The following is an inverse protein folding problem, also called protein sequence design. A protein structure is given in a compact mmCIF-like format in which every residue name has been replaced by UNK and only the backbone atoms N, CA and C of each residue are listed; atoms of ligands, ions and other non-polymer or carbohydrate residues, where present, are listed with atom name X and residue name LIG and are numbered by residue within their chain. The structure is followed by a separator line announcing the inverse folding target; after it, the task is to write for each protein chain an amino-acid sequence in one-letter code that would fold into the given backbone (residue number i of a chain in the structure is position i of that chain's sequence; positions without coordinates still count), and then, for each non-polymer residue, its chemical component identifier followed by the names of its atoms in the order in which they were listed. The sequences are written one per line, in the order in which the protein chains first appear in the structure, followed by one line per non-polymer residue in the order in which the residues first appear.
data_IF_041555018002
#
_entry.id   IF_041555018002
#
_cell.length_a   1.000
_cell.length_b   1.000
_cell.length_c   1.000
_cell.angle_alpha   90.00
_cell.angle_beta   90.00
_cell.angle_gamma   90.00
#
_symmetry.space_group_name_H-M   'P 1'
#
loop_
_entity.id
_entity.type
_entity.pdbx_description
1 polymer ?
#
# COMPACT_ATOMS: atom_id res chain seq x y z
N UNK A 1 -2.61 8.17 0.32
CA UNK A 1 -2.01 6.77 -0.18
C UNK A 1 -1.50 6.97 -1.87
N UNK A 2 -0.19 5.98 -1.71
CA UNK A 2 0.10 5.65 -3.33
C UNK A 2 -0.06 4.17 -3.88
N UNK A 3 1.01 4.03 -4.93
CA UNK A 3 0.86 2.70 -5.23
C UNK A 3 2.65 2.21 -4.89
N UNK A 4 2.67 0.53 -5.28
CA UNK A 4 3.59 0.05 -5.17
C UNK A 4 4.86 0.27 -6.35
N UNK A 5 4.43 1.46 -7.37
CA UNK A 5 5.51 1.87 -7.76
C UNK A 5 6.33 2.92 -7.55
N UNK A 6 5.84 3.41 -5.68
CA UNK A 6 6.78 4.19 -5.18
C UNK A 6 7.93 3.26 -4.29
N UNK A 7 8.89 3.21 -4.71
CA UNK A 7 9.73 1.96 -4.37
C UNK A 7 10.81 3.01 -2.90
N UNK A 8 10.79 1.70 -1.79
CA UNK A 8 11.74 2.82 -0.93
C UNK A 8 12.70 1.65 -0.78
N UNK A 9 14.02 2.11 -0.41
CA UNK A 9 14.94 1.54 -0.17
C UNK A 9 15.30 0.07 0.44
N UNK A 10 14.49 -0.18 1.46
CA UNK A 10 13.82 -1.46 2.64
C UNK A 10 12.93 -1.85 1.76
N UNK A 11 12.61 -1.83 0.55
CA UNK A 11 11.78 -2.99 -0.12
C UNK A 11 12.54 -4.42 -0.77
N UNK A 12 12.21 -5.33 -0.54
CA UNK A 12 12.55 -6.80 -1.15
C UNK A 12 12.37 -6.76 -2.78
N UNK A 13 13.12 -7.50 -3.45
CA UNK A 13 12.83 -8.05 -4.69
C UNK A 13 11.69 -8.85 -4.76
N UNK A 14 11.07 -8.24 -6.11
CA UNK A 14 9.83 -8.96 -6.28
C UNK A 14 9.55 -8.89 -7.91
N UNK A 15 9.29 -9.52 -8.24
CA UNK A 15 9.20 -9.93 -9.81
C UNK A 15 7.86 -9.19 -10.34
N UNK A 16 6.87 -9.38 -8.89
CA UNK A 16 5.66 -8.35 -9.43
C UNK A 16 6.14 -6.62 -10.06
N UNK A 17 6.92 -6.45 -8.79
CA UNK A 17 7.42 -5.19 -8.49
C UNK A 17 8.02 -4.26 -10.15
N UNK A 18 9.08 -5.57 -10.51
CA UNK A 18 9.23 -4.95 -11.94
C UNK A 18 8.59 -4.82 -13.17
N UNK A 19 7.55 -5.99 -12.84
CA UNK A 19 6.79 -6.06 -13.73
C UNK A 19 5.81 -5.08 -13.99
N UNK A 20 5.26 -4.32 -12.88
CA UNK A 20 4.25 -3.16 -12.67
C UNK A 20 5.29 -1.92 -13.03
N UNK A 21 6.55 -2.00 -12.50
CA UNK A 21 7.74 -0.91 -12.86
C UNK A 21 7.43 -0.57 -14.52
N UNK A 22 8.02 -1.52 -14.84
CA UNK A 22 7.79 -1.86 -16.55
C UNK A 22 6.54 -1.45 -17.30
N UNK A 23 5.47 -1.49 -16.81
CA UNK A 23 3.91 -1.01 -17.30
C UNK A 23 3.89 0.25 -17.18
N UNK A 24 4.13 0.50 -16.11
CA UNK A 24 4.09 1.58 -16.03
C UNK A 24 4.63 2.63 -16.76
N UNK A 25 6.02 2.79 -16.74
CA UNK A 25 6.85 3.31 -17.69
C UNK A 25 5.95 3.46 -19.02
N UNK A 26 5.98 2.61 -19.53
CA UNK A 26 5.31 2.36 -21.10
C UNK A 26 4.32 2.73 -21.17
N UNK A 27 3.06 2.59 -20.57
CA UNK A 27 1.72 2.78 -20.42
C UNK A 27 1.14 3.87 -19.50
N UNK A 28 1.65 4.34 -18.42
CA UNK A 28 1.07 5.57 -17.21
C UNK A 28 2.15 5.95 -16.76
N UNK A 29 3.51 6.46 -18.04
CA UNK A 29 4.35 7.29 -17.39
C UNK A 29 3.98 8.69 -16.70
N UNK A 30 2.82 9.90 -16.44
CA UNK A 30 2.49 10.53 -16.22
C UNK A 30 1.82 10.14 -14.55
N UNK A 31 1.28 8.79 -14.25
CA UNK A 31 0.71 8.56 -13.05
C UNK A 31 2.05 7.92 -12.22
N UNK A 32 3.25 7.57 -12.83
CA UNK A 32 4.30 7.12 -12.36
C UNK A 32 5.21 8.11 -11.71
N UNK A 33 5.34 9.40 -12.27
CA UNK A 33 6.19 10.49 -12.02
C UNK A 33 5.54 11.17 -11.02
N UNK A 34 3.58 11.37 -11.20
CA UNK A 34 3.64 11.86 -10.20
C UNK A 34 3.08 10.68 -8.99
N UNK A 35 3.49 9.81 -8.80
CA UNK A 35 3.61 8.94 -7.69
C UNK A 35 5.24 9.35 -7.05
N UNK A 36 5.51 9.19 -7.74
CA UNK A 36 7.13 9.79 -7.25
C UNK A 36 6.96 11.09 -6.44
N UNK A 37 6.46 12.02 -7.31
CA UNK A 37 6.64 13.27 -6.76
C UNK A 37 5.68 13.56 -5.68
N UNK A 38 4.47 12.68 -5.28
CA UNK A 38 3.81 12.68 -4.11
C UNK A 38 4.57 12.07 -2.99
N UNK A 39 5.47 10.71 -3.45
CA UNK A 39 6.01 10.68 -2.37
C UNK A 39 7.81 11.47 -2.10
N UNK A 40 8.09 12.48 -2.90
CA UNK A 40 9.26 13.31 -2.69
C UNK A 40 8.36 14.35 -1.29
N UNK A 41 7.62 14.93 -1.69
CA UNK A 41 6.49 15.98 -1.41
C UNK A 41 6.19 15.75 0.04
N UNK A 42 6.20 14.19 0.33
CA UNK A 42 5.67 14.00 2.24
C UNK A 42 7.49 13.81 2.79
N UNK A 43 8.16 13.47 2.33
CA UNK A 43 9.47 13.51 2.65
C UNK A 43 10.28 14.51 2.89
N UNK A 44 10.34 15.87 1.82
CA UNK A 44 10.47 17.14 1.92
C UNK A 44 9.64 18.21 2.49
N UNK A 45 9.03 17.98 2.56
CA UNK A 45 7.82 18.83 3.04
C UNK A 45 7.11 18.61 4.14
N UNK A 46 6.75 16.95 4.63
CA UNK A 46 6.21 16.72 5.63
C UNK A 46 6.79 16.79 6.54
N UNK A 47 7.55 17.32 6.67
CA UNK A 47 8.17 17.49 8.11
C UNK A 47 8.14 18.04 9.54
N UNK A 48 7.48 17.53 10.61
CA UNK A 48 6.34 17.82 11.33
C UNK A 48 5.13 17.59 11.55
N UNK A 49 4.98 16.57 10.69
CA UNK A 49 3.49 16.00 10.19
C UNK A 49 3.29 14.86 10.53
N UNK A 50 2.25 14.34 11.39
CA UNK A 50 2.13 12.93 11.45
C UNK A 50 1.55 12.35 9.91
N UNK A 51 2.28 11.96 9.21
CA UNK A 51 1.78 11.47 8.07
C UNK A 51 2.10 9.66 7.58
N UNK A 52 1.35 9.04 7.34
CA UNK A 52 1.61 8.02 6.60
C UNK A 52 0.96 7.37 5.12
N UNK A 53 1.91 7.49 4.26
CA UNK A 53 1.67 7.42 2.88
C UNK A 53 1.50 5.36 2.71
N UNK A 54 0.39 4.41 3.01
CA UNK A 54 0.46 3.48 2.51
C UNK A 54 0.48 3.53 1.10
N UNK A 55 0.90 2.36 0.61
CA UNK A 55 1.06 1.60 -0.89
C UNK A 55 0.22 0.52 -1.30
N UNK A 56 -0.24 0.63 -2.12
CA UNK A 56 -1.14 -0.98 -2.47
C UNK A 56 -0.69 -0.76 -4.28
N UNK A 57 -1.32 -2.49 -4.32
CA UNK A 57 -1.46 -2.84 -5.14
C UNK A 57 -2.72 -3.01 -6.12
N UNK A 58 -3.12 -4.11 -6.13
CA UNK A 58 -4.42 -4.43 -6.18
C UNK A 58 -5.71 -3.84 -5.39
N UNK A 59 -6.89 -3.33 -4.85
CA UNK A 59 -7.83 -3.27 -4.34
C UNK A 59 -8.83 -3.95 -4.83
N UNK A 60 -9.03 -5.51 -4.17
CA UNK A 60 -10.29 -6.05 -4.44
C UNK A 60 -11.57 -6.48 -3.71
N UNK A 61 -12.15 -7.06 -3.74
CA UNK A 61 -13.34 -6.93 -2.84
C UNK A 61 -14.98 -6.47 -3.14
N UNK A 62 -15.96 -7.04 -2.81
CA UNK A 62 -17.51 -6.22 -3.45
C UNK A 62 -17.71 -5.28 -1.98
N UNK A 63 -19.15 -4.27 -2.33
CA UNK A 63 -19.41 -3.12 -1.38
C UNK A 63 -20.59 -4.16 -1.42
N UNK A 64 -21.24 -4.77 -1.32
CA UNK A 64 -22.54 -5.25 -0.56
C UNK A 64 -22.29 -5.95 0.92
N UNK A 65 -23.13 -5.61 1.43
CA UNK A 65 -23.17 -5.70 3.30
C UNK A 65 -22.54 -7.20 3.55
N UNK A 66 -22.74 -8.44 2.80
CA UNK A 66 -22.72 -9.67 2.41
C UNK A 66 -20.96 -9.93 2.29
N UNK A 67 -20.59 -9.11 1.24
CA UNK A 67 -19.03 -9.60 1.14
C UNK A 67 -18.32 -8.53 1.67
N UNK A 68 -18.29 -7.45 2.29
CA UNK A 68 -17.87 -6.69 3.23
C UNK A 68 -17.24 -7.12 4.19
N UNK A 69 -18.93 -7.73 5.18
CA UNK A 69 -18.84 -8.57 6.27
C UNK A 69 -18.02 -9.56 7.17
N UNK A 70 -18.08 -10.30 5.33
CA UNK A 70 -17.16 -11.62 5.33
C UNK A 70 -15.50 -11.54 4.88
N UNK A 71 -15.19 -10.36 4.44
CA UNK A 71 -13.98 -9.43 4.03
C UNK A 71 -12.96 -9.22 5.25
N UNK A 72 -13.84 -8.46 6.22
CA UNK A 72 -13.45 -7.56 7.50
C UNK A 72 -13.34 -9.28 8.50
N UNK A 73 -13.98 -9.93 8.17
CA UNK A 73 -13.56 -11.29 9.50
C UNK A 73 -12.31 -11.74 9.23
N UNK A 74 -11.98 -12.08 7.73
CA UNK A 74 -11.30 -12.90 7.04
C UNK A 74 -9.78 -12.24 6.70
N UNK A 75 -8.91 -12.76 7.47
CA UNK A 75 -7.27 -12.86 6.99
C UNK A 75 -6.72 -11.36 7.62
N UNK A 76 -5.54 -11.49 7.84
CA UNK A 76 -4.69 -10.10 8.85
C UNK A 76 -4.32 -9.33 7.88
N UNK A 77 -4.03 -8.22 7.90
CA UNK A 77 -3.42 -7.46 6.53
C UNK A 77 -1.74 -7.22 7.24
N UNK A 78 -1.29 -7.51 6.13
CA UNK A 78 0.11 -7.23 5.78
C UNK A 78 0.74 -5.62 5.71
N UNK A 79 1.20 -5.42 6.57
CA UNK A 79 2.18 -3.49 6.30
C UNK A 79 3.25 -3.98 6.46
N UNK A 80 4.00 -3.12 5.70
CA UNK A 80 5.56 -3.45 5.71
C UNK A 80 6.48 -3.39 4.34
N UNK A 81 7.45 -4.08 4.01
CA UNK A 81 8.12 -3.73 3.15
C UNK A 81 7.50 -4.27 2.07
N UNK A 82 7.87 -3.61 0.47
CA UNK A 82 7.66 -4.06 -0.65
C UNK A 82 8.05 -5.21 -0.85
N UNK A 83 7.50 -6.55 -1.26
CA UNK A 83 7.87 -8.10 -1.35
C UNK A 83 8.77 -8.60 -0.08
N UNK A 84 8.30 -8.26 1.08
CA UNK A 84 8.58 -9.11 1.91
C UNK A 84 7.52 -10.11 1.60
N UNK A 85 8.48 -11.62 2.68
CA UNK A 85 8.00 -13.08 2.48
C UNK A 85 6.76 -13.25 2.60
N UNK A 86 5.60 -12.36 3.47
CA UNK A 86 4.24 -12.79 3.21
C UNK A 86 3.19 -11.60 2.75
N UNK A 87 3.69 -10.74 2.17
CA UNK A 87 3.13 -9.59 1.22
C UNK A 87 2.96 -10.69 0.12
N UNK A 88 1.64 -9.85 -0.69
CA UNK A 88 0.47 -10.24 -1.81
C UNK A 88 0.28 -9.19 -2.53
N UNK A 89 -0.26 -9.44 -3.45
CA UNK A 89 -0.81 -8.09 -4.88
C UNK A 89 -2.44 -7.37 -4.58
N UNK A 90 -2.81 -7.98 -3.48
CA UNK A 90 -4.00 -7.59 -3.30
C UNK A 90 -4.78 -7.26 -2.08
N UNK A 91 -5.30 -6.30 -1.66
CA UNK A 91 -6.20 -6.06 -0.37
C UNK A 91 -7.46 -6.20 -0.87
N UNK A 92 -8.52 -6.30 0.15
CA UNK A 92 -9.65 -6.14 -0.06
C UNK A 92 -10.27 -4.94 0.23
N UNK A 93 -11.25 -4.35 0.22
CA UNK A 93 -11.62 -2.62 0.80
C UNK A 93 -12.15 -2.87 2.45
N UNK A 94 -12.87 -4.38 2.65
CA UNK A 94 -12.80 -4.15 3.88
C UNK A 94 -11.49 -4.45 4.77
N UNK A 95 -10.26 -4.58 4.48
CA UNK A 95 -9.45 -5.09 5.38
C UNK A 95 -8.79 -3.87 5.41
N UNK A 96 -8.96 -2.69 4.01
CA UNK A 96 -7.92 -1.59 4.01
C UNK A 96 -8.76 -0.71 4.83
N UNK A 97 -10.06 -0.86 4.60
CA UNK A 97 -10.43 0.18 5.54
C UNK A 97 -10.42 -0.36 7.49
N UNK A 98 -10.62 -1.13 7.41
CA UNK A 98 -9.88 -2.16 9.01
C UNK A 98 -8.95 -1.63 9.23
N UNK A 99 -7.61 -1.43 8.40
CA UNK A 99 -6.35 -1.15 8.75
C UNK A 99 -6.44 0.16 9.32
N UNK A 100 -7.14 1.07 8.42
CA UNK A 100 -7.05 2.36 8.46
C UNK A 100 -7.46 2.67 9.97
N UNK A 101 -8.51 2.39 10.11
CA UNK A 101 -8.61 2.53 11.76
C UNK A 101 -8.43 1.70 12.77
N UNK A 102 -7.82 1.04 12.31
CA UNK A 102 -7.00 0.53 13.69
C UNK A 102 -5.39 1.49 13.87
N UNK A 103 -4.94 1.77 13.10
CA UNK A 103 -3.77 2.30 12.64
C UNK A 103 -4.10 3.89 12.54
N UNK A 104 -5.20 4.55 12.53
CA UNK A 104 -5.12 6.00 12.64
C UNK A 104 -4.55 6.84 13.91
N UNK A 105 -4.57 5.93 14.85
CA UNK A 105 -4.33 6.97 15.93
C UNK A 105 -2.95 6.09 16.56
N UNK A 106 -2.65 4.93 15.88
CA UNK A 106 -1.25 4.35 15.96
C UNK A 106 0.32 5.25 15.53
N UNK A 107 1.18 5.06 16.42
CA UNK A 107 2.58 6.19 16.40
C UNK A 107 3.44 5.04 15.08
N UNK A 108 2.80 3.96 14.98
CA UNK A 108 3.99 2.81 14.56
C UNK A 108 4.01 3.38 12.93
N UNK A 109 3.51 4.11 12.31
CA UNK A 109 3.42 4.08 10.83
C UNK A 109 3.62 5.78 10.54
N UNK A 110 4.18 6.99 11.67
CA UNK A 110 4.70 7.64 11.12
C UNK A 110 6.05 8.28 10.51
N UNK A 111 5.58 9.07 9.50
CA UNK A 111 6.26 9.04 8.81
C UNK A 111 6.93 8.14 7.85
N UNK A 112 6.14 7.08 7.25
CA UNK A 112 6.48 6.01 6.67
C UNK A 112 5.50 5.98 5.53
N UNK A 113 6.11 5.10 4.79
CA UNK A 113 5.33 4.47 3.59
C UNK A 113 4.69 2.79 2.98
N UNK A 114 4.26 2.06 4.12
CA UNK A 114 4.17 0.65 4.27
C UNK A 114 3.55 0.16 3.19
N UNK A 115 3.90 -1.14 2.35
CA UNK A 115 3.15 -1.53 1.67
C UNK A 115 1.86 -2.64 2.24
N UNK A 116 0.94 -2.62 1.97
CA UNK A 116 -0.16 -3.29 2.76
C UNK A 116 -0.73 -4.04 1.66
N UNK A 117 -0.94 -5.18 2.19
CA UNK A 117 -1.69 -6.44 1.11
C UNK A 117 -2.57 -7.66 2.33
N UNK A 118 -3.34 -7.86 1.65
CA UNK A 118 -3.50 -9.57 2.85
C UNK A 118 -2.23 -10.22 3.02
N UNK A 119 -2.47 -10.60 4.46
CA UNK A 119 -1.59 -11.24 4.61
C UNK A 119 -1.42 -12.71 3.96
N UNK A 120 -0.40 -12.99 3.39
CA UNK A 120 0.01 -14.62 3.30
C UNK A 120 0.40 -15.61 4.21
N UNK A 121 -0.97 -16.11 4.71
CA UNK A 121 -0.46 -17.52 5.80
C UNK A 121 0.24 -18.66 5.67
#
# INVERSE_FOLDING_TARGET
MGTISISRPDDCFSVFKLMVHVLMCLFASAIYANMHNLSAAFQEEGQGLDWTVFRLAAISGESDEISWKRDRETGSVYAGELGGGRWTTSITRAQLARWIVENIESREWYESMPALSTFSG
#
